data_IF_444436072733
#
_entry.id   IF_444436072733
#
_cell.length_a   1.000
_cell.length_b   1.000
_cell.length_c   1.000
_cell.angle_alpha   90.00
_cell.angle_beta   90.00
_cell.angle_gamma   90.00
#
_symmetry.space_group_name_H-M   'P 1'
#
loop_
_entity.id
_entity.type
_entity.pdbx_description
1 polymer ?
#
# COMPACT_ATOMS: atom_id res chain seq x y z
N UNK A 1 30.09 -63.80 -33.04
CA UNK A 1 30.23 -62.91 -31.84
C UNK A 1 29.52 -61.67 -31.43
N UNK A 2 29.15 -62.55 -30.41
CA UNK A 2 27.27 -61.70 -29.99
C UNK A 2 27.66 -60.30 -28.87
N UNK A 3 27.35 -59.20 -29.17
CA UNK A 3 27.46 -57.97 -28.12
C UNK A 3 26.40 -58.39 -27.40
N UNK A 4 27.11 -57.78 -25.72
CA UNK A 4 26.01 -57.69 -25.12
C UNK A 4 24.86 -56.99 -24.82
N UNK A 5 24.18 -57.15 -24.17
CA UNK A 5 22.66 -56.79 -23.48
C UNK A 5 23.13 -55.85 -22.63
N UNK A 6 23.10 -54.42 -22.22
CA UNK A 6 22.94 -53.33 -21.39
C UNK A 6 21.69 -53.64 -20.67
N UNK A 7 21.24 -54.05 -19.49
CA UNK A 7 20.56 -53.91 -18.17
C UNK A 7 19.91 -52.39 -17.81
N UNK A 8 18.53 -52.82 -17.47
CA UNK A 8 17.66 -52.02 -17.72
C UNK A 8 17.34 -51.41 -16.29
N UNK A 9 18.50 -51.28 -15.33
CA UNK A 9 18.53 -50.86 -13.88
C UNK A 9 18.64 -49.09 -13.62
N UNK A 10 19.30 -48.00 -14.60
CA UNK A 10 19.18 -46.62 -14.68
C UNK A 10 17.73 -46.02 -14.64
N UNK A 11 16.75 -46.61 -15.15
CA UNK A 11 15.55 -45.84 -15.23
C UNK A 11 14.05 -46.49 -14.57
N UNK A 12 14.71 -47.54 -13.83
CA UNK A 12 13.87 -47.92 -12.39
C UNK A 12 14.94 -47.10 -11.39
N UNK A 13 15.92 -46.92 -11.02
CA UNK A 13 16.55 -45.47 -10.23
C UNK A 13 15.96 -44.22 -10.32
N UNK A 14 16.22 -43.67 -11.95
CA UNK A 14 15.21 -42.30 -11.74
C UNK A 14 13.77 -42.20 -11.55
N UNK A 15 13.28 -43.10 -11.64
CA UNK A 15 11.61 -43.39 -11.75
C UNK A 15 11.23 -44.06 -10.40
N UNK A 16 11.76 -44.04 -9.35
CA UNK A 16 11.90 -44.11 -8.15
C UNK A 16 12.07 -43.05 -7.29
N UNK A 17 13.29 -41.88 -7.78
CA UNK A 17 13.84 -40.84 -7.27
C UNK A 17 12.41 -40.07 -7.68
N UNK A 18 11.75 -39.83 -8.51
CA UNK A 18 10.47 -39.16 -9.16
C UNK A 18 9.41 -39.63 -8.06
N UNK A 19 9.52 -40.40 -7.89
CA UNK A 19 8.32 -40.91 -7.31
C UNK A 19 8.37 -40.81 -5.93
N UNK A 20 9.36 -40.64 -5.03
CA UNK A 20 9.43 -40.38 -3.35
C UNK A 20 9.60 -39.07 -3.75
N UNK A 21 9.37 -38.02 -4.50
CA UNK A 21 9.65 -36.70 -4.18
C UNK A 21 8.01 -35.67 -4.12
N UNK A 22 6.99 -36.85 -4.59
CA UNK A 22 5.68 -36.31 -4.86
C UNK A 22 4.17 -36.82 -3.66
N UNK A 23 4.98 -37.17 -2.74
CA UNK A 23 3.88 -37.46 -1.16
C UNK A 23 4.73 -37.28 -0.26
N UNK A 24 4.58 -36.14 0.06
CA UNK A 24 5.12 -35.14 1.71
C UNK A 24 4.24 -34.18 1.82
N UNK A 25 2.54 -34.49 1.86
CA UNK A 25 2.01 -33.74 2.49
C UNK A 25 2.21 -33.93 4.18
N UNK A 26 2.36 -32.40 4.85
CA UNK A 26 3.10 -32.64 6.24
C UNK A 26 2.13 -33.37 6.79
N UNK A 27 2.75 -34.08 7.44
CA UNK A 27 2.53 -34.75 9.17
C UNK A 27 3.65 -35.03 10.07
N UNK A 28 4.22 -34.54 10.83
CA UNK A 28 4.94 -34.96 11.36
C UNK A 28 6.45 -34.02 11.70
N UNK A 29 7.23 -33.10 11.57
CA UNK A 29 8.32 -33.33 12.09
C UNK A 29 9.48 -33.15 11.41
N UNK A 30 9.21 -33.21 10.20
CA UNK A 30 10.77 -33.56 9.44
C UNK A 30 10.68 -32.24 8.54
N UNK A 31 11.65 -31.99 8.81
CA UNK A 31 12.44 -30.50 7.95
C UNK A 31 11.86 -31.12 6.37
N UNK A 32 11.53 -29.86 5.34
CA UNK A 32 11.67 -29.89 4.15
C UNK A 32 12.63 -30.07 3.29
N UNK A 33 11.94 -30.91 2.68
CA UNK A 33 13.29 -31.94 1.88
C UNK A 33 14.48 -30.77 0.72
N UNK A 34 13.94 -29.28 0.59
CA UNK A 34 14.69 -28.01 0.31
C UNK A 34 15.26 -27.11 1.42
N UNK A 35 15.08 -27.71 2.72
CA UNK A 35 15.61 -26.96 3.75
C UNK A 35 17.10 -26.57 3.62
N UNK A 36 18.14 -27.55 3.07
CA UNK A 36 18.71 -27.18 2.93
C UNK A 36 19.90 -26.43 1.52
N UNK A 37 18.92 -26.40 0.46
CA UNK A 37 18.67 -25.76 -0.86
C UNK A 37 18.18 -24.10 -0.68
N UNK A 38 17.26 -23.87 0.11
CA UNK A 38 16.93 -23.03 0.91
C UNK A 38 17.56 -21.91 1.18
N UNK A 39 18.28 -22.17 2.19
CA UNK A 39 19.16 -21.70 3.13
C UNK A 39 20.59 -21.44 2.29
N UNK A 40 21.21 -21.88 1.48
CA UNK A 40 22.13 -21.83 0.07
C UNK A 40 21.30 -20.51 -0.75
N UNK A 41 20.18 -20.52 -0.99
CA UNK A 41 19.89 -19.33 -1.91
C UNK A 41 19.73 -18.37 -0.97
N UNK A 42 19.24 -18.25 0.12
CA UNK A 42 18.57 -17.05 0.94
C UNK A 42 20.09 -16.49 1.12
N UNK A 43 21.05 -17.20 1.73
CA UNK A 43 22.76 -16.63 1.89
C UNK A 43 23.72 -15.94 0.14
N UNK A 44 23.03 -16.44 -0.80
CA UNK A 44 23.22 -15.97 -2.31
C UNK A 44 22.58 -14.34 -1.86
N UNK A 45 21.06 -14.70 -2.08
CA UNK A 45 20.24 -13.35 -2.63
C UNK A 45 19.90 -12.14 -1.58
N UNK A 46 20.04 -12.85 -0.20
CA UNK A 46 20.20 -11.95 0.87
C UNK A 46 21.45 -11.77 2.02
N UNK A 47 22.39 -11.52 1.27
CA UNK A 47 23.73 -11.67 1.85
C UNK A 47 23.77 -10.39 3.20
N UNK A 48 24.24 -11.23 4.36
CA UNK A 48 24.46 -9.95 5.54
C UNK A 48 23.10 -9.97 6.51
N UNK A 49 22.43 -10.69 6.34
CA UNK A 49 20.91 -10.89 6.99
C UNK A 49 21.37 -11.26 8.56
N UNK A 50 20.29 -11.45 9.21
CA UNK A 50 20.23 -12.17 10.77
C UNK A 50 20.33 -13.30 10.45
N UNK A 51 21.03 -14.41 11.34
CA UNK A 51 20.22 -15.47 11.62
C UNK A 51 19.05 -15.83 11.68
N UNK A 52 18.27 -15.20 12.43
CA UNK A 52 16.54 -15.53 12.47
C UNK A 52 16.16 -15.14 10.73
N UNK A 53 16.19 -14.16 10.41
CA UNK A 53 16.14 -13.79 9.25
C UNK A 53 16.39 -14.73 8.17
N UNK A 54 17.16 -15.47 8.50
CA UNK A 54 17.81 -16.53 7.37
C UNK A 54 16.67 -17.74 7.67
N UNK A 55 16.10 -17.80 9.01
CA UNK A 55 15.40 -18.83 9.10
C UNK A 55 14.04 -18.09 8.81
N UNK A 56 13.15 -17.17 8.50
CA UNK A 56 12.62 -17.05 8.25
C UNK A 56 12.14 -17.12 6.64
N UNK A 57 13.18 -16.57 6.24
CA UNK A 57 13.39 -16.80 4.29
C UNK A 57 13.63 -18.33 3.67
N UNK A 58 14.28 -18.66 4.64
CA UNK A 58 14.22 -20.29 4.23
C UNK A 58 13.19 -20.78 4.62
N UNK A 59 12.41 -20.95 5.34
CA UNK A 59 10.85 -21.39 5.26
C UNK A 59 9.87 -20.69 4.10
N UNK A 60 10.12 -19.34 4.07
CA UNK A 60 9.44 -19.02 2.59
C UNK A 60 9.90 -19.39 0.91
N UNK A 61 11.75 -19.90 1.12
CA UNK A 61 11.95 -20.69 0.16
C UNK A 61 11.63 -21.55 -0.10
N UNK A 62 11.44 -22.47 0.84
CA UNK A 62 10.66 -24.21 0.90
C UNK A 62 9.23 -24.01 0.22
N UNK A 63 8.48 -22.84 0.81
CA UNK A 63 7.34 -22.87 -0.02
C UNK A 63 7.25 -22.83 -1.40
N UNK A 64 8.30 -21.80 -1.54
CA UNK A 64 8.34 -21.79 -3.45
C UNK A 64 9.01 -22.91 -4.44
N UNK A 65 9.89 -23.87 -3.30
CA UNK A 65 10.53 -24.88 -3.95
C UNK A 65 8.85 -25.91 -4.27
N UNK A 66 8.03 -25.88 -3.60
CA UNK A 66 6.76 -26.59 -3.45
C UNK A 66 6.16 -25.84 -4.46
N UNK A 67 5.69 -24.53 -4.66
CA UNK A 67 5.12 -23.69 -5.91
C UNK A 67 5.49 -24.71 -7.16
N UNK A 68 6.98 -24.80 -6.95
CA UNK A 68 7.75 -24.87 -8.67
C UNK A 68 7.06 -26.14 -8.61
N UNK A 69 7.54 -26.63 -8.02
CA UNK A 69 7.53 -28.08 -7.98
C UNK A 69 5.64 -29.19 -8.73
N UNK A 70 5.00 -27.51 -8.19
CA UNK A 70 3.40 -28.29 -8.81
C UNK A 70 2.84 -27.15 -10.06
N UNK A 71 4.40 -26.37 -10.40
CA UNK A 71 3.80 -25.59 -11.79
C UNK A 71 3.21 -26.40 -12.65
N UNK A 72 3.44 -27.54 -13.36
CA UNK A 72 3.27 -28.17 -14.42
C UNK A 72 2.19 -29.52 -13.78
N UNK A 73 1.53 -29.39 -12.84
CA UNK A 73 0.03 -30.16 -11.76
C UNK A 73 -0.73 -29.54 -13.18
N UNK A 74 -1.92 -30.17 -12.61
CA UNK A 74 -2.96 -29.51 -13.23
C UNK A 74 -3.54 -28.90 -12.19
N UNK A 75 -5.23 -28.22 -12.55
CA UNK A 75 -5.74 -27.21 -12.40
C UNK A 75 -5.77 -27.36 -10.62
N UNK A 76 -5.80 -28.44 -9.98
CA UNK A 76 -6.12 -28.90 -8.50
C UNK A 76 -4.54 -28.12 -7.62
N UNK A 77 -3.52 -28.78 -8.87
CA UNK A 77 -1.70 -28.40 -8.40
C UNK A 77 -1.63 -27.00 -8.71
N UNK A 78 -2.12 -26.35 -9.64
CA UNK A 78 -2.17 -24.73 -9.56
C UNK A 78 -2.56 -23.55 -8.42
N UNK A 79 -3.87 -24.59 -8.11
CA UNK A 79 -4.42 -23.77 -6.79
C UNK A 79 -3.51 -24.07 -5.55
N UNK A 80 -2.88 -25.26 -5.51
CA UNK A 80 -1.95 -25.93 -4.23
C UNK A 80 -0.99 -24.74 -4.38
N UNK A 81 -0.31 -24.79 -5.79
CA UNK A 81 0.47 -23.30 -5.66
C UNK A 81 0.78 -22.03 -4.99
N UNK A 82 -0.77 -22.10 -5.56
CA UNK A 82 -1.09 -20.27 -5.46
C UNK A 82 -1.43 -20.23 -3.45
N UNK A 83 -1.91 -21.35 -3.34
CA UNK A 83 -1.64 -21.61 -1.50
C UNK A 83 -0.79 -21.73 -0.70
N UNK A 84 0.49 -22.53 -1.13
CA UNK A 84 1.78 -22.50 -1.01
C UNK A 84 2.87 -20.95 -0.91
N UNK A 85 2.33 -20.53 -1.98
CA UNK A 85 2.86 -19.07 -2.50
C UNK A 85 2.16 -18.01 -1.44
N UNK A 86 0.94 -17.87 -0.49
CA UNK A 86 0.54 -17.09 -0.19
C UNK A 86 0.95 -17.48 1.48
N UNK A 87 1.01 -18.38 1.60
CA UNK A 87 1.27 -19.15 2.98
C UNK A 87 2.64 -18.90 3.12
N UNK A 88 3.62 -18.67 2.14
CA UNK A 88 5.34 -18.76 2.06
C UNK A 88 5.12 -17.28 2.66
N UNK A 89 4.21 -16.39 2.21
CA UNK A 89 4.45 -15.05 1.74
C UNK A 89 3.39 -14.56 3.68
N UNK A 90 2.48 -15.10 4.27
CA UNK A 90 2.09 -14.96 4.99
C UNK A 90 3.63 -15.21 6.31
N UNK A 91 3.89 -16.42 5.92
CA UNK A 91 5.43 -16.60 7.02
C UNK A 91 6.24 -15.49 7.23
N UNK A 92 6.06 -14.96 6.14
CA UNK A 92 7.55 -14.09 5.99
C UNK A 92 6.59 -12.40 6.55
N UNK A 93 5.08 -12.58 5.99
CA UNK A 93 4.81 -10.84 7.09
C UNK A 93 3.95 -11.06 8.01
N UNK A 94 4.51 -12.43 9.08
CA UNK A 94 3.94 -12.15 10.22
C UNK A 94 5.63 -11.65 11.07
N UNK A 95 6.50 -11.26 10.56
CA UNK A 95 7.79 -10.75 11.23
C UNK A 95 8.25 -9.38 10.01
N UNK A 96 7.86 -8.43 9.72
CA UNK A 96 8.33 -7.44 8.90
C UNK A 96 9.69 -6.98 8.95
N UNK A 97 10.53 -6.84 10.27
CA UNK A 97 11.34 -6.93 10.17
C UNK A 97 12.74 -7.94 9.41
N UNK A 98 11.85 -9.10 9.54
CA UNK A 98 12.51 -10.32 8.98
C UNK A 98 12.15 -9.81 7.17
N UNK A 99 11.15 -9.60 6.93
CA UNK A 99 11.07 -9.30 5.48
C UNK A 99 11.72 -8.02 4.75
N UNK A 100 11.82 -6.84 5.73
CA UNK A 100 12.90 -5.60 5.49
C UNK A 100 14.27 -5.72 5.25
N UNK A 101 14.89 -6.62 5.83
CA UNK A 101 16.26 -7.29 5.67
C UNK A 101 16.44 -8.00 4.27
N UNK A 102 15.57 -8.32 3.16
CA UNK A 102 15.73 -8.66 1.79
C UNK A 102 14.82 -8.27 0.95
N UNK A 103 14.81 -6.92 0.79
CA UNK A 103 13.42 -6.18 0.19
C UNK A 103 12.99 -6.45 -1.45
N UNK A 104 14.49 -6.77 -2.24
CA UNK A 104 14.44 -7.24 -3.77
C UNK A 104 13.61 -8.91 -3.64
N UNK A 105 14.32 -9.77 -2.91
CA UNK A 105 13.87 -10.98 -2.93
C UNK A 105 12.05 -10.91 -2.16
N UNK A 106 11.45 -10.39 -1.91
CA UNK A 106 10.10 -10.05 -1.13
C UNK A 106 9.49 -9.52 -2.56
N UNK A 107 9.71 -8.41 -2.89
CA UNK A 107 9.16 -7.92 -3.88
C UNK A 107 9.62 -9.12 -5.31
N UNK A 108 10.25 -9.61 -5.69
CA UNK A 108 9.83 -11.39 -6.42
C UNK A 108 8.92 -11.92 -6.06
N UNK A 109 9.25 -12.13 -5.02
CA UNK A 109 8.16 -13.48 -4.28
C UNK A 109 6.40 -13.08 -4.68
N UNK A 110 6.32 -11.77 -3.63
CA UNK A 110 5.16 -10.77 -4.31
C UNK A 110 4.53 -10.94 -5.91
N UNK A 111 5.73 -10.82 -6.63
CA UNK A 111 4.99 -10.74 -8.09
C UNK A 111 4.84 -12.19 -8.53
N UNK A 112 5.39 -13.20 -8.15
CA UNK A 112 5.56 -14.78 -8.39
C UNK A 112 3.79 -15.31 -8.24
N UNK A 113 3.63 -14.59 -6.80
CA UNK A 113 2.43 -14.71 -6.62
C UNK A 113 1.48 -14.83 -6.90
N UNK A 114 1.25 -12.90 -7.68
CA UNK A 114 0.64 -12.25 -8.20
C UNK A 114 0.43 -12.97 -9.58
N UNK A 115 1.03 -13.05 -10.43
CA UNK A 115 1.10 -13.98 -11.72
C UNK A 115 0.26 -15.13 -11.67
N UNK A 116 0.71 -15.78 -10.39
CA UNK A 116 -0.04 -17.09 -10.30
C UNK A 116 -1.77 -16.49 -9.95
N UNK A 117 -1.94 -16.10 -9.09
CA UNK A 117 -3.24 -15.57 -8.88
C UNK A 117 -3.94 -14.64 -10.32
N UNK A 118 -3.45 -14.01 -11.00
CA UNK A 118 -3.85 -13.25 -12.83
C UNK A 118 -4.07 -15.02 -13.37
N UNK A 119 -3.12 -15.89 -13.24
CA UNK A 119 -3.50 -17.22 -13.88
C UNK A 119 -4.77 -17.93 -13.51
N UNK A 120 -5.09 -17.71 -12.80
CA UNK A 120 -6.23 -18.73 -12.08
C UNK A 120 -7.44 -18.17 -11.86
N UNK A 121 -7.49 -16.95 -12.58
CA UNK A 121 -8.45 -16.04 -12.85
C UNK A 121 -8.85 -15.25 -11.39
N UNK A 122 -7.81 -14.84 -10.60
CA UNK A 122 -8.16 -14.08 -9.38
C UNK A 122 -6.96 -12.56 -9.56
N UNK A 123 -8.06 -11.62 -10.33
CA UNK A 123 -7.48 -10.35 -10.90
C UNK A 123 -7.16 -9.15 -9.58
N UNK A 124 -8.48 -9.24 -8.77
CA UNK A 124 -7.91 -8.55 -7.57
C UNK A 124 -6.91 -9.03 -6.40
N UNK A 125 -6.84 -10.36 -6.11
CA UNK A 125 -5.80 -10.36 -5.43
C UNK A 125 -4.64 -10.48 -6.23
N UNK A 126 -4.21 -10.35 -7.12
CA UNK A 126 -3.04 -10.28 -8.22
C UNK A 126 -2.67 -8.20 -8.21
N UNK A 127 -3.25 -7.69 -7.96
CA UNK A 127 -3.19 -6.33 -8.03
C UNK A 127 -2.98 -5.87 -6.91
N UNK A 128 -4.05 -6.41 -5.14
CA UNK A 128 -3.16 -6.31 -4.33
C UNK A 128 -1.69 -6.93 -3.85
N UNK A 129 -1.33 -8.20 -4.05
CA UNK A 129 -0.07 -8.50 -4.19
C UNK A 129 0.81 -7.78 -4.82
N UNK A 130 0.74 -7.45 -6.03
CA UNK A 130 1.77 -6.31 -6.88
C UNK A 130 2.02 -4.66 -5.94
N UNK A 131 0.79 -4.72 -5.63
CA UNK A 131 1.19 -3.36 -5.22
C UNK A 131 1.67 -3.45 -3.37
N UNK A 132 1.05 -4.68 -2.90
CA UNK A 132 2.22 -4.79 -1.72
C UNK A 132 3.79 -5.07 -1.97
N UNK A 133 4.16 -6.16 -3.14
CA UNK A 133 5.35 -6.04 -3.73
C UNK A 133 6.17 -4.69 -4.17
N UNK A 134 5.02 -3.90 -4.60
CA UNK A 134 5.45 -2.86 -4.77
C UNK A 134 6.11 -1.54 -3.70
N UNK A 135 5.37 -1.73 -2.30
CA UNK A 135 6.26 -1.55 -0.99
C UNK A 135 7.49 -1.44 -0.99
N UNK A 136 7.63 -2.44 -0.94
CA UNK A 136 9.00 -3.43 -1.02
C UNK A 136 10.15 -3.43 -1.81
N UNK A 137 9.70 -3.02 -3.01
CA UNK A 137 10.18 -2.84 -4.63
C UNK A 137 10.98 -0.91 -3.80
N UNK A 138 10.39 -0.10 -3.53
CA UNK A 138 10.42 1.47 -2.96
C UNK A 138 11.27 1.33 -1.81
N UNK A 139 11.23 0.43 -1.03
CA UNK A 139 12.25 -0.01 0.14
C UNK A 139 13.47 -0.37 -0.71
N UNK A 140 13.77 -1.58 -1.60
CA UNK A 140 14.95 -1.52 -2.40
C UNK A 140 15.45 -0.60 -2.85
N UNK A 141 14.20 0.39 -3.90
CA UNK A 141 15.40 1.62 -3.98
C UNK A 141 15.92 2.12 -3.42
N UNK A 142 15.29 3.07 -2.37
CA UNK A 142 15.33 3.85 -1.24
C UNK A 142 16.70 3.29 -0.22
N UNK A 143 16.83 2.06 -0.52
CA UNK A 143 17.92 1.74 0.45
C UNK A 143 19.33 1.98 -0.88
N UNK A 144 18.65 1.24 -2.21
CA UNK A 144 20.27 1.67 -3.23
C UNK A 144 20.63 3.14 -3.32
N UNK A 145 19.35 3.95 -3.49
CA UNK A 145 19.68 5.40 -3.70
C UNK A 145 20.67 6.02 -2.48
N UNK A 146 20.19 5.72 -1.09
CA UNK A 146 20.75 6.24 -0.17
C UNK A 146 22.51 5.72 0.24
N UNK A 147 22.58 4.84 -0.37
CA UNK A 147 24.35 3.77 -0.44
C UNK A 147 25.05 4.57 -1.64
N UNK A 148 24.33 5.25 -2.62
CA UNK A 148 24.99 6.26 -3.64
C UNK A 148 26.10 6.93 -2.81
N UNK A 149 27.38 7.04 -3.49
CA UNK A 149 28.02 8.52 -2.81
C UNK A 149 27.48 9.47 -3.26
N UNK A 150 27.25 10.45 -2.57
CA UNK A 150 26.79 11.87 -2.46
C UNK A 150 27.66 12.77 -2.67
N UNK A 151 27.49 12.73 -4.49
CA UNK A 151 28.86 13.86 -5.18
C UNK A 151 28.98 15.51 -4.37
N UNK A 152 29.32 15.52 -3.05
CA UNK A 152 29.32 16.81 -2.74
C UNK A 152 29.66 18.10 -3.95
N UNK A 153 28.77 19.07 -3.96
CA UNK A 153 29.30 19.79 -5.00
C UNK A 153 30.32 20.88 -4.78
N UNK A 154 31.44 20.51 -4.88
CA UNK A 154 32.64 21.38 -5.19
C UNK A 154 33.91 20.43 -4.33
N UNK A 155 33.60 19.36 -3.44
CA UNK A 155 34.79 18.72 -2.49
C UNK A 155 35.84 18.19 -3.67
N UNK A 156 37.00 19.01 -3.90
CA UNK A 156 38.27 18.21 -4.05
C UNK A 156 38.56 16.68 -3.17
N UNK A 157 38.30 15.23 -3.54
CA UNK A 157 38.71 14.25 -3.17
C UNK A 157 39.76 13.58 -3.18
N UNK A 158 40.30 14.29 -2.13
CA UNK A 158 41.69 13.94 -1.36
C UNK A 158 41.48 12.54 -0.31
N UNK A 159 41.60 11.81 -0.94
CA UNK A 159 41.36 9.90 -0.70
C UNK A 159 42.38 9.77 0.46
N UNK A 160 41.78 8.82 1.57
CA UNK A 160 42.38 7.84 1.59
C UNK A 160 41.49 6.90 3.11
N UNK A 161 41.24 5.46 2.54
CA UNK A 161 40.34 4.69 3.65
C UNK A 161 39.13 4.30 3.64
N UNK A 162 38.70 2.68 3.16
CA UNK A 162 37.85 2.03 3.39
C UNK A 162 36.70 2.25 2.26
N UNK A 163 36.90 1.50 1.18
CA UNK A 163 36.31 1.46 0.19
C UNK A 163 35.38 0.03 0.41
N UNK A 164 33.71 0.12 0.79
CA UNK A 164 33.01 -0.71 0.33
C UNK A 164 32.48 -0.22 -0.59
N UNK A 165 32.77 -0.03 -1.46
CA UNK A 165 31.59 -0.09 -3.11
C UNK A 165 30.04 -0.75 -2.47
N UNK A 166 28.97 -0.70 -2.69
CA UNK A 166 27.63 -1.11 -2.78
C UNK A 166 28.41 -1.77 -4.35
N UNK A 167 28.18 -2.71 -4.49
CA UNK A 167 28.50 -3.54 -5.91
C UNK A 167 27.16 -3.72 -6.28
N UNK A 168 26.08 -3.74 -5.46
CA UNK A 168 24.43 -4.27 -5.55
C UNK A 168 23.90 -3.03 -6.54
N UNK A 169 23.92 -2.44 -7.94
CA UNK A 169 23.14 -2.12 -8.65
C UNK A 169 21.60 -2.71 -8.40
N UNK A 170 20.57 -1.63 -8.23
CA UNK A 170 18.91 -1.50 -8.38
C UNK A 170 18.93 -2.17 -9.66
N UNK A 171 17.75 -2.88 -9.52
CA UNK A 171 17.53 -3.95 -10.36
C UNK A 171 16.67 -3.41 -11.28
N UNK A 172 16.71 -2.48 -12.63
CA UNK A 172 16.19 -1.36 -13.48
C UNK A 172 15.14 -2.39 -14.35
N UNK A 173 15.17 -3.85 -14.65
CA UNK A 173 14.60 -4.96 -14.68
C UNK A 173 13.29 -5.05 -14.01
N UNK A 174 13.57 -5.19 -13.14
CA UNK A 174 12.25 -5.36 -11.60
C UNK A 174 11.44 -3.92 -11.90
N UNK A 175 11.90 -2.72 -11.60
CA UNK A 175 11.62 -1.40 -11.82
C UNK A 175 10.61 -1.22 -12.81
N UNK A 176 10.84 -1.80 -13.88
CA UNK A 176 9.94 -1.92 -15.47
C UNK A 176 8.84 -2.74 -15.22
N UNK A 177 9.22 -3.96 -14.93
CA UNK A 177 8.55 -4.84 -14.73
C UNK A 177 7.10 -4.67 -13.59
N UNK A 178 7.44 -4.13 -12.63
CA UNK A 178 6.74 -3.81 -11.34
C UNK A 178 5.62 -2.16 -11.79
N UNK A 179 6.26 -1.43 -12.82
CA UNK A 179 5.72 -0.19 -12.92
C UNK A 179 4.57 -0.71 -13.97
N UNK A 180 5.01 -1.73 -15.12
CA UNK A 180 4.09 -2.24 -15.95
C UNK A 180 2.56 -3.10 -15.52
N UNK A 181 3.17 -3.90 -14.52
CA UNK A 181 2.41 -4.44 -13.84
C UNK A 181 1.20 -3.76 -13.18
N UNK A 182 1.65 -3.00 -12.02
CA UNK A 182 0.97 -1.82 -11.10
C UNK A 182 -0.05 -1.10 -12.16
N UNK A 183 0.62 -0.31 -13.17
CA UNK A 183 -0.12 0.27 -14.31
C UNK A 183 -1.19 -0.25 -14.70
N UNK A 184 -1.09 -1.32 -15.37
CA UNK A 184 -1.93 -2.25 -16.16
C UNK A 184 -3.14 -2.89 -15.28
N UNK A 185 -2.50 -3.58 -14.43
CA UNK A 185 -3.45 -3.97 -13.39
C UNK A 185 -4.46 -2.88 -12.55
N UNK A 186 -3.61 -1.53 -12.21
CA UNK A 186 -4.07 -0.79 -11.67
C UNK A 186 -5.81 -0.51 -12.94
N UNK A 187 -5.36 -0.12 -14.61
CA UNK A 187 -5.96 0.33 -14.97
C UNK A 187 -7.24 -0.40 -15.18
N UNK A 188 -7.31 -1.73 -15.44
CA UNK A 188 -7.96 -2.82 -15.53
C UNK A 188 -9.29 -2.87 -14.39
N UNK A 189 -8.40 -2.64 -12.97
CA UNK A 189 -9.22 -2.67 -12.07
C UNK A 189 -9.40 -1.48 -11.31
N UNK A 190 -9.33 -0.55 -11.88
CA UNK A 190 -9.17 0.72 -10.91
C UNK A 190 -10.62 1.10 -10.18
N UNK A 191 -10.95 1.70 -9.12
CA UNK A 191 -12.27 1.83 -8.56
C UNK A 191 -13.06 3.24 -9.11
N UNK A 192 -13.91 2.77 -10.22
CA UNK A 192 -14.30 3.45 -11.11
C UNK A 192 -15.07 4.74 -10.57
N UNK A 193 -15.03 5.85 -11.25
CA UNK A 193 -15.01 6.97 -11.04
C UNK A 193 -16.97 7.32 -10.96
N UNK A 194 -17.48 7.50 -10.10
CA UNK A 194 -19.22 7.38 -9.22
C UNK A 194 -19.37 8.78 -9.46
N UNK A 195 -20.58 9.14 -10.19
CA UNK A 195 -21.19 10.67 -10.51
C UNK A 195 -21.64 11.16 -9.11
N UNK A 196 -21.43 12.17 -8.86
CA UNK A 196 -21.87 12.53 -7.12
C UNK A 196 -23.19 12.56 -7.05
N UNK A 197 -23.89 11.25 -5.91
CA UNK A 197 -25.20 11.24 -5.44
C UNK A 197 -25.24 12.25 -4.37
N UNK A 198 -26.73 13.24 -4.35
CA UNK A 198 -26.85 14.27 -3.46
C UNK A 198 -27.25 12.88 -2.16
N UNK A 199 -26.93 13.59 -0.66
CA UNK A 199 -27.88 12.97 0.42
C UNK A 199 -28.86 13.75 0.63
N UNK A 200 -30.06 12.48 0.29
CA UNK A 200 -31.31 13.81 0.79
C UNK A 200 -31.57 12.97 1.66
N UNK A 201 -30.91 12.52 2.90
CA UNK A 201 -31.17 11.99 4.23
C UNK A 201 -31.19 13.45 5.38
N UNK A 202 -32.45 13.34 5.42
CA UNK A 202 -33.35 14.26 6.97
C UNK A 202 -31.89 14.81 8.26
N UNK A 203 -31.48 13.39 8.42
CA UNK A 203 -30.24 14.04 9.98
C UNK A 203 -28.55 13.96 8.84
N UNK A 204 -28.15 15.10 9.14
CA UNK A 204 -27.27 15.72 8.96
C UNK A 204 -26.07 14.94 10.04
N UNK A 205 -24.93 13.77 9.50
CA UNK A 205 -24.41 13.41 10.72
C UNK A 205 -23.09 14.25 10.85
N UNK A 206 -23.00 14.43 12.07
CA UNK A 206 -21.68 15.38 12.79
C UNK A 206 -20.65 14.69 11.76
N UNK A 207 -19.85 15.72 11.73
CA UNK A 207 -18.60 15.55 10.82
C UNK A 207 -17.79 16.69 11.30
N UNK A 208 -16.83 16.42 11.35
CA UNK A 208 -15.70 17.21 12.05
C UNK A 208 -14.67 17.31 10.79
N UNK A 209 -13.03 18.29 10.04
CA UNK A 209 -12.35 18.42 9.14
C UNK A 209 -11.00 18.63 9.61
N UNK A 210 -10.58 17.48 10.44
CA UNK A 210 -9.05 17.43 10.98
C UNK A 210 -8.22 17.40 9.72
N UNK A 211 -7.15 18.82 10.36
CA UNK A 211 -5.50 18.72 9.56
C UNK A 211 -4.54 19.17 10.33
N UNK A 212 -3.11 18.21 10.09
CA UNK A 212 -2.24 18.79 10.84
C UNK A 212 -1.28 19.64 10.10
N UNK A 213 -1.21 20.90 10.04
CA UNK A 213 0.06 21.85 9.46
C UNK A 213 0.93 22.37 10.49
N UNK A 214 1.79 21.84 10.72
CA UNK A 214 2.76 21.42 11.87
C UNK A 214 3.82 21.37 10.90
N UNK A 215 4.64 22.49 10.77
CA UNK A 215 6.11 22.06 9.86
C UNK A 215 7.54 22.52 11.10
N UNK A 216 7.93 21.55 11.60
CA UNK A 216 8.87 22.05 12.34
C UNK A 216 10.10 21.92 11.37
N UNK A 217 11.16 23.13 11.31
CA UNK A 217 12.69 23.00 11.65
C UNK A 217 13.29 21.98 11.61
N UNK A 218 13.29 20.89 10.24
CA UNK A 218 13.23 19.31 10.96
C UNK A 218 14.96 19.33 9.89
N UNK A 219 16.41 19.19 10.15
CA UNK A 219 17.74 19.22 8.77
C UNK A 219 17.21 17.71 8.09
N UNK A 220 16.62 17.06 8.47
CA UNK A 220 15.83 16.15 7.31
C UNK A 220 14.59 16.68 5.79
N UNK A 221 13.60 17.09 6.69
CA UNK A 221 12.50 18.02 6.02
C UNK A 221 13.45 19.37 5.26
N UNK A 222 13.83 19.08 4.12
CA UNK A 222 14.47 20.71 3.40
C UNK A 222 13.36 21.59 3.85
N UNK A 223 12.79 21.64 4.49
CA UNK A 223 11.64 23.06 4.95
C UNK A 223 11.95 24.37 4.87
N UNK A 224 13.15 24.83 5.09
CA UNK A 224 13.55 26.22 5.18
C UNK A 224 13.14 26.64 6.58
N UNK A 225 13.13 28.06 7.03
CA UNK A 225 12.83 28.44 8.10
C UNK A 225 11.50 28.68 8.51
N UNK A 226 10.64 29.07 7.65
CA UNK A 226 9.05 28.73 7.48
C UNK A 226 8.01 28.65 6.11
N UNK A 227 7.55 27.25 6.72
CA UNK A 227 6.69 26.36 5.83
C UNK A 227 5.05 27.53 4.80
N UNK A 228 5.13 28.05 3.97
CA UNK A 228 3.91 28.79 3.11
C UNK A 228 2.37 27.96 3.55
N UNK A 229 2.41 26.42 3.64
CA UNK A 229 1.66 26.07 3.31
C UNK A 229 -0.05 26.55 4.81
N UNK A 230 0.14 26.47 5.83
CA UNK A 230 -0.34 26.60 6.95
C UNK A 230 -1.31 28.10 6.31
N UNK A 231 -0.46 28.75 5.70
CA UNK A 231 -1.43 30.89 5.51
C UNK A 231 -2.02 29.82 3.87
N UNK A 232 -2.16 28.97 3.42
CA UNK A 232 -2.64 28.52 1.77
C UNK A 232 -3.53 27.93 1.83
N UNK A 233 -3.19 26.45 2.84
CA UNK A 233 -4.10 25.37 3.15
C UNK A 233 -5.49 25.98 4.61
N UNK A 234 -4.99 26.31 5.28
CA UNK A 234 -6.04 26.26 6.90
C UNK A 234 -7.24 27.47 6.26
N UNK A 235 -6.93 28.59 5.41
CA UNK A 235 -8.12 29.09 4.93
C UNK A 235 -9.06 28.54 4.25
N UNK A 236 -8.61 27.51 3.02
CA UNK A 236 -9.45 27.02 2.85
C UNK A 236 -9.87 25.81 3.66
N UNK A 237 -9.03 25.42 4.30
CA UNK A 237 -9.84 23.82 5.08
C UNK A 237 -10.97 25.20 5.93
N UNK A 238 -11.09 25.63 6.29
CA UNK A 238 -11.84 26.36 7.18
C UNK A 238 -13.03 26.98 6.87
N UNK A 239 -12.91 27.75 5.22
CA UNK A 239 -14.19 28.14 4.67
C UNK A 239 -14.56 26.93 4.36
N UNK A 240 -14.38 25.98 3.55
CA UNK A 240 -15.02 24.82 2.93
C UNK A 240 -15.84 23.84 4.63
N UNK A 241 -15.34 24.04 5.47
CA UNK A 241 -15.74 23.63 6.53
C UNK A 241 -17.11 24.55 7.13
N UNK A 242 -16.89 25.39 7.24
CA UNK A 242 -17.67 26.92 7.74
C UNK A 242 -18.81 26.73 6.41
N UNK A 243 -18.53 27.00 5.71
CA UNK A 243 -19.45 26.83 3.91
C UNK A 243 -20.75 25.55 4.65
N UNK A 244 -20.17 24.45 4.92
CA UNK A 244 -21.12 23.20 5.14
C UNK A 244 -21.51 22.46 6.69
N UNK A 245 -21.44 23.55 7.58
CA UNK A 245 -21.04 23.83 8.95
C UNK A 245 -20.52 22.48 9.55
N UNK A 246 -19.40 21.88 9.34
CA UNK A 246 -18.32 21.28 9.97
C UNK A 246 -17.49 21.83 11.09
N UNK A 247 -17.24 20.88 11.89
CA UNK A 247 -16.02 21.37 12.71
C UNK A 247 -14.79 21.67 12.22
N UNK A 248 -13.98 22.58 12.34
CA UNK A 248 -12.39 22.35 11.30
C UNK A 248 -11.91 22.42 12.87
N UNK A 249 -10.67 21.37 12.96
CA UNK A 249 -10.10 21.55 13.50
C UNK A 249 -8.24 21.24 13.26
N UNK A 250 -7.27 22.49 13.63
CA UNK A 250 -6.28 22.42 13.00
C UNK A 250 -5.38 21.48 14.41
N UNK A 251 -4.52 20.78 14.02
CA UNK A 251 -3.59 20.39 15.48
C UNK A 251 -2.21 20.91 14.71
N UNK A 252 -2.00 21.44 15.54
CA UNK A 252 -0.53 22.33 16.41
C UNK A 252 0.37 21.75 17.03
N UNK A 253 0.07 20.58 17.89
CA UNK A 253 0.50 19.63 18.61
C UNK A 253 0.91 18.23 17.79
N UNK A 254 2.14 17.68 18.13
CA UNK A 254 1.47 16.11 17.23
C UNK A 254 1.84 15.13 18.80
N UNK A 255 0.85 14.50 18.37
CA UNK A 255 0.89 13.43 19.54
C UNK A 255 1.73 12.18 19.74
N UNK A 256 2.94 11.86 18.58
CA UNK A 256 3.90 11.84 18.66
C UNK A 256 5.10 12.99 17.79
N UNK A 257 5.76 13.72 19.00
CA UNK A 257 6.47 14.69 18.60
C UNK A 257 7.95 14.43 17.92
N UNK A 258 7.84 13.14 18.29
CA UNK A 258 9.21 12.79 17.34
C UNK A 258 9.19 12.12 16.47
N UNK A 259 8.13 12.37 15.61
CA UNK A 259 8.07 11.22 14.20
C UNK A 259 7.67 12.57 13.39
N UNK A 260 7.57 12.15 12.38
CA UNK A 260 7.07 13.45 11.12
C UNK A 260 5.26 12.91 11.04
N UNK A 261 4.92 14.41 11.01
CA UNK A 261 3.22 14.55 10.98
C UNK A 261 2.60 13.51 10.25
N UNK A 262 2.64 12.78 9.69
CA UNK A 262 1.55 11.97 8.95
C UNK A 262 1.70 10.34 9.69
N UNK A 263 2.43 10.18 10.85
CA UNK A 263 2.20 9.59 11.48
C UNK A 263 1.39 9.71 12.75
N UNK A 264 1.10 10.67 12.84
CA UNK A 264 0.20 11.49 14.20
C UNK A 264 -0.85 11.25 13.59
N UNK A 265 -1.36 11.13 12.60
CA UNK A 265 -2.55 11.39 11.77
C UNK A 265 -4.39 10.33 12.54
N UNK A 266 -3.66 9.11 12.54
CA UNK A 266 -4.43 8.03 12.53
C UNK A 266 -4.36 7.98 14.33
N UNK A 267 -3.79 9.12 15.30
CA UNK A 267 -3.76 8.81 16.75
C UNK A 267 -5.00 10.26 16.92
N UNK A 268 -4.65 11.66 16.25
CA UNK A 268 -5.71 12.86 16.14
C UNK A 268 -6.97 12.65 15.43
N UNK A 269 -7.39 11.14 14.75
CA UNK A 269 -8.32 11.31 14.35
C UNK A 269 -9.06 9.95 14.99
N UNK A 270 -7.82 8.46 15.84
CA UNK A 270 -8.77 8.31 16.96
C UNK A 270 -9.49 8.79 17.73
N UNK A 271 -8.37 9.80 18.70
CA UNK A 271 -8.79 10.87 19.85
C UNK A 271 -10.20 11.28 19.73
N UNK A 272 -10.52 12.04 18.07
CA UNK A 272 -11.50 12.60 18.38
C UNK A 272 -12.73 11.64 18.28
N UNK A 273 -12.56 10.37 17.72
CA UNK A 273 -13.84 9.54 17.32
C UNK A 273 -13.93 9.13 18.92
N UNK A 274 -12.96 9.19 19.88
CA UNK A 274 -13.38 8.76 21.83
C UNK A 274 -13.88 9.69 22.54
N UNK A 275 -13.76 10.92 21.76
CA UNK A 275 -14.00 12.25 22.61
C UNK A 275 -15.32 12.55 23.30
N UNK A 276 -15.89 12.61 24.38
CA UNK A 276 -17.66 12.91 24.43
C UNK A 276 -18.08 13.65 24.01
N UNK A 277 -17.79 14.37 23.09
CA UNK A 277 -18.29 14.82 22.06
C UNK A 277 -18.37 14.37 20.20
N UNK A 278 -17.22 13.36 20.39
CA UNK A 278 -17.36 12.70 19.19
C UNK A 278 -18.44 13.04 17.61
N UNK A 279 -17.41 13.07 16.71
CA UNK A 279 -18.26 13.06 15.85
C UNK A 279 -18.75 11.79 15.26
N UNK A 280 -19.73 11.64 13.90
CA UNK A 280 -20.31 10.43 13.57
C UNK A 280 -19.24 10.03 12.37
N UNK A 281 -18.46 11.07 12.04
CA UNK A 281 -16.85 11.52 10.86
C UNK A 281 -16.41 11.89 10.86
N UNK A 282 -14.91 11.74 10.90
CA UNK A 282 -13.84 12.65 10.52
C UNK A 282 -13.01 12.49 9.21
N UNK A 283 -13.37 13.49 8.44
CA UNK A 283 -12.49 13.49 7.22
C UNK A 283 -11.24 14.54 7.62
N UNK A 284 -10.11 13.62 7.48
CA UNK A 284 -8.86 14.22 7.28
C UNK A 284 -8.09 14.51 5.97
N UNK A 285 -7.65 15.73 6.10
CA UNK A 285 -6.78 16.43 4.72
C UNK A 285 -5.28 16.90 5.36
N UNK A 286 -4.67 16.31 4.34
CA UNK A 286 -3.38 16.94 4.40
C UNK A 286 -3.17 18.10 4.17
N UNK A 287 -1.68 18.89 4.77
CA UNK A 287 -1.87 20.40 4.81
C UNK A 287 -1.77 20.99 3.43
N UNK A 288 -1.24 19.70 2.64
CA UNK A 288 -0.88 20.55 0.94
C UNK A 288 -2.05 19.69 0.54
N UNK A 289 -2.98 19.47 0.87
CA UNK A 289 -3.96 18.99 -0.20
C UNK A 289 -5.29 20.49 0.13
N UNK A 290 -6.14 20.62 -0.72
CA UNK A 290 -7.04 21.91 -1.11
C UNK A 290 -8.50 21.31 -1.83
N UNK A 291 -9.25 21.71 -1.11
CA UNK A 291 -10.88 21.85 -1.53
C UNK A 291 -11.12 22.83 -2.65
N UNK A 292 -11.26 22.01 -3.62
CA UNK A 292 -11.79 22.53 -4.78
C UNK A 292 -12.83 22.65 -5.65
N UNK A 293 -13.56 21.78 -4.96
CA UNK A 293 -15.30 21.83 -5.01
C UNK A 293 -16.29 21.98 -3.97
N UNK A 294 -16.06 23.50 -3.36
CA UNK A 294 -16.96 24.06 -2.70
C UNK A 294 -18.41 23.80 -2.27
N UNK A 295 -18.87 23.17 -3.57
CA UNK A 295 -20.48 22.77 -3.55
C UNK A 295 -20.62 21.35 -3.10
N UNK A 296 -20.14 20.46 -3.74
CA UNK A 296 -20.39 18.84 -3.25
C UNK A 296 -19.80 18.99 -1.69
N UNK A 297 -20.91 18.33 -0.78
CA UNK A 297 -20.74 18.05 0.79
C UNK A 297 -20.02 16.80 0.88
N UNK A 298 -19.50 16.88 2.10
CA UNK A 298 -18.84 15.41 2.68
C UNK A 298 -20.13 13.84 2.69
N UNK A 299 -21.43 14.21 2.99
CA UNK A 299 -22.52 13.50 2.94
C UNK A 299 -22.99 13.15 1.27
N UNK A 300 -22.22 14.09 0.36
CA UNK A 300 -22.94 13.63 -0.74
C UNK A 300 -21.84 12.84 -1.28
N UNK A 301 -20.71 13.13 -0.86
CA UNK A 301 -19.28 11.54 -1.10
C UNK A 301 -19.64 10.33 -0.23
N UNK A 302 -20.05 10.28 1.11
CA UNK A 302 -20.45 9.14 1.81
C UNK A 302 -21.71 8.93 0.72
N UNK A 303 -22.54 9.24 0.46
CA UNK A 303 -23.95 8.85 -0.30
C UNK A 303 -23.25 7.80 -1.71
N UNK A 304 -22.44 8.65 -2.30
CA UNK A 304 -21.95 8.40 -4.15
C UNK A 304 -21.24 7.02 -3.71
N UNK A 305 -20.76 6.73 -1.99
CA UNK A 305 -20.16 5.25 -2.23
C UNK A 305 -21.05 4.50 -0.92
N UNK A 306 -22.00 4.33 -0.75
CA UNK A 306 -22.76 3.96 -0.17
C UNK A 306 -22.41 3.52 1.56
N UNK A 307 -21.64 4.70 1.87
CA UNK A 307 -20.91 5.02 3.19
C UNK A 307 -22.47 6.09 3.99
N UNK A 308 -23.24 6.28 3.84
CA UNK A 308 -23.87 7.20 4.60
C UNK A 308 -24.85 6.78 5.41
N UNK A 309 -25.55 5.12 5.09
CA UNK A 309 -25.83 4.20 5.69
C UNK A 309 -25.08 3.68 6.63
N UNK A 310 -26.06 3.09 8.00
CA UNK A 310 -25.11 2.58 9.05
C UNK A 310 -24.66 1.05 8.52
N UNK A 311 -25.44 0.00 7.72
CA UNK A 311 -24.68 -0.59 6.70
C UNK A 311 -23.33 -0.16 5.97
N UNK A 312 -22.74 1.07 6.20
CA UNK A 312 -22.51 0.63 4.76
C UNK A 312 -20.87 1.06 5.37
N UNK A 313 -19.73 1.27 4.50
CA UNK A 313 -17.95 1.26 5.11
C UNK A 313 -18.37 2.34 5.60
N UNK A 314 -16.96 1.98 6.99
CA UNK A 314 -16.33 3.23 7.57
C UNK A 314 -15.15 3.82 7.56
N UNK A 315 -14.50 3.24 6.29
CA UNK A 315 -13.13 3.77 6.03
C UNK A 315 -13.44 3.85 4.53
N UNK A 316 -12.85 5.21 4.09
CA UNK A 316 -13.05 5.70 2.69
C UNK A 316 -11.73 6.59 2.55
N UNK A 317 -10.83 6.17 1.50
CA UNK A 317 -10.03 5.97 1.16
C UNK A 317 -9.34 6.19 -0.32
N UNK A 318 -8.91 7.28 -1.24
CA UNK A 318 -8.59 7.21 -2.36
C UNK A 318 -7.37 6.21 -3.16
N UNK A 319 -7.81 5.11 -3.83
CA UNK A 319 -6.69 4.57 -4.30
C UNK A 319 -6.05 4.63 -5.52
N UNK A 320 -4.71 4.64 -5.89
CA UNK A 320 -4.29 5.15 -6.98
C UNK A 320 -3.04 4.07 -7.40
N UNK A 321 -2.77 3.71 -8.46
CA UNK A 321 -1.26 2.78 -8.85
C UNK A 321 -0.94 1.90 -7.59
N UNK A 322 -0.31 2.80 -6.83
CA UNK A 322 0.81 2.48 -5.51
C UNK A 322 0.24 2.08 -4.26
N UNK A 323 -1.54 1.96 -4.54
CA UNK A 323 -2.15 1.34 -3.74
C UNK A 323 -3.46 2.27 -2.97
N UNK A 324 -2.86 3.29 -2.34
CA UNK A 324 -3.80 4.01 -1.70
C UNK A 324 -2.76 5.69 -1.08
N UNK A 325 -3.92 6.48 -1.58
CA UNK A 325 -3.44 7.75 -0.50
C UNK A 325 -3.91 8.13 1.07
N UNK A 326 -3.86 8.67 1.85
CA UNK A 326 -3.80 8.52 3.23
C UNK A 326 -4.09 10.33 3.51
N UNK A 327 -3.79 10.97 2.43
CA UNK A 327 -3.58 12.32 2.07
C UNK A 327 -5.23 12.95 3.14
N UNK A 328 -5.96 11.94 2.27
CA UNK A 328 -7.22 12.38 2.30
C UNK A 328 -8.11 11.23 2.75
N UNK A 329 -8.45 11.25 3.69
CA UNK A 329 -9.68 9.91 4.38
C UNK A 329 -10.85 10.26 5.36
N UNK A 330 -11.45 9.40 4.66
CA UNK A 330 -12.54 9.65 5.82
C UNK A 330 -13.01 8.63 6.67
N UNK A 331 -13.23 8.65 8.03
CA UNK A 331 -13.26 7.46 9.17
C UNK A 331 -15.04 7.84 9.94
N UNK A 332 -15.47 7.11 10.29
CA UNK A 332 -16.74 6.59 10.45
C UNK A 332 -16.61 6.53 12.03
N UNK A 333 -17.18 6.97 12.97
CA UNK A 333 -17.12 6.45 14.64
C UNK A 333 -17.88 5.15 14.49
N UNK A 334 -17.00 3.96 14.66
CA UNK A 334 -17.51 2.51 14.74
C UNK A 334 -16.75 2.06 15.78
N UNK A 335 -16.68 0.86 16.58
CA UNK A 335 -15.92 -0.14 17.13
C UNK A 335 -14.47 -0.88 16.38
N UNK A 336 -15.63 -1.05 15.35
CA UNK A 336 -13.89 -1.47 14.05
C UNK A 336 -13.56 -0.50 13.71
N UNK A 337 -13.53 0.84 13.57
CA UNK A 337 -12.53 2.05 13.35
C UNK A 337 -11.71 2.35 14.18
N UNK A 338 -12.16 2.20 15.79
CA UNK A 338 -11.42 2.31 17.04
C UNK A 338 -10.30 1.80 16.44
N UNK A 339 -10.68 0.16 16.35
CA UNK A 339 -9.38 -1.18 16.80
C UNK A 339 -8.83 -0.93 15.50
N UNK A 340 -9.51 -0.58 14.08
CA UNK A 340 -9.03 -0.65 12.84
C UNK A 340 -7.36 0.52 13.20
N UNK A 341 -7.69 1.71 13.93
CA UNK A 341 -6.95 2.50 13.72
C UNK A 341 -5.58 2.26 15.04
N UNK A 342 -6.20 1.55 16.06
CA UNK A 342 -5.05 1.28 16.83
C UNK A 342 -3.96 -0.15 16.77
N UNK A 343 -4.45 -1.06 15.45
CA UNK A 343 -3.87 -1.58 14.89
C UNK A 343 -2.53 -0.70 13.76
N UNK A 344 -3.46 0.04 12.91
CA UNK A 344 -2.53 0.84 12.18
C UNK A 344 -1.48 1.39 12.75
N UNK A 345 -2.11 2.57 13.81
CA UNK A 345 -0.76 3.26 15.18
C UNK A 345 0.16 2.23 15.55
N UNK A 346 -0.26 0.75 15.79
CA UNK A 346 0.97 -0.04 15.79
C UNK A 346 1.82 -0.79 15.07
N UNK A 347 1.14 -0.74 13.50
CA UNK A 347 1.72 -1.12 12.59
C UNK A 347 3.16 -0.71 12.41
N UNK A 348 4.41 -1.57 12.12
CA UNK A 348 5.55 -1.14 11.55
C UNK A 348 5.64 -0.99 10.14
N UNK A 349 4.53 -1.21 9.28
CA UNK A 349 4.96 -1.29 7.92
C UNK A 349 4.55 0.03 7.51
N UNK A 350 6.10 1.00 7.73
CA UNK A 350 5.64 2.54 7.75
C UNK A 350 7.24 2.82 6.44
N UNK A 351 7.11 2.12 5.26
CA UNK A 351 8.16 1.97 4.25
C UNK A 351 7.67 3.32 3.09
N UNK A 352 6.30 3.55 2.99
CA UNK A 352 6.04 4.50 2.45
C UNK A 352 4.96 5.53 3.09
N UNK A 353 5.57 5.84 4.58
CA UNK A 353 5.00 6.67 5.35
C UNK A 353 3.21 5.66 5.92
N UNK A 354 2.52 6.69 6.69
CA UNK A 354 1.05 5.77 7.35
C UNK A 354 0.54 5.04 6.33
N UNK A 355 0.22 5.55 4.83
CA UNK A 355 -0.46 5.24 4.17
C UNK A 355 0.19 3.63 3.93
N UNK A 356 1.17 2.98 4.11
CA UNK A 356 1.90 1.75 3.84
C UNK A 356 0.95 1.02 4.78
N UNK A 357 1.15 1.98 6.15
CA UNK A 357 0.40 1.01 7.28
C UNK A 357 -0.83 1.11 7.19
N UNK A 358 -1.53 1.94 6.82
CA UNK A 358 -2.89 1.97 6.48
C UNK A 358 -3.56 0.64 5.42
N UNK A 359 -2.42 0.29 4.12
CA UNK A 359 -2.66 -0.28 3.05
C UNK A 359 -2.33 -1.85 3.75
N UNK A 360 -1.71 -1.79 4.46
CA UNK A 360 -0.94 -3.05 5.48
C UNK A 360 -2.08 -3.63 5.91
N UNK A 361 -3.18 -3.26 7.03
CA UNK A 361 -3.94 -3.50 7.45
C UNK A 361 -5.39 -3.50 6.99
N UNK A 362 -5.77 -3.22 5.97
CA UNK A 362 -6.85 -3.11 5.22
C UNK A 362 -6.21 -4.69 4.31
N UNK A 363 -5.52 -4.76 3.60
CA UNK A 363 -5.16 -5.63 2.84
C UNK A 363 -5.05 -7.35 4.08
N UNK A 364 -3.91 -7.24 4.43
CA UNK A 364 -3.22 -8.38 5.21
C UNK A 364 -4.88 -9.70 5.55
N UNK A 365 -5.46 -8.77 6.42
CA UNK A 365 -6.75 -10.19 6.78
C UNK A 365 -7.00 -11.38 5.19
N UNK A 366 -7.08 -10.91 4.45
CA UNK A 366 -7.85 -11.62 3.16
C UNK A 366 -7.05 -11.97 2.07
N UNK A 367 -5.84 -10.90 1.70
CA UNK A 367 -5.04 -10.95 0.64
C UNK A 367 -4.28 -12.50 0.76
N UNK A 368 -3.77 -12.48 1.93
CA UNK A 368 -2.41 -13.85 2.00
C UNK A 368 -3.59 -14.88 2.53
N UNK A 369 -4.75 -14.64 2.40
CA UNK A 369 -5.31 -16.34 2.82
C UNK A 369 -6.67 -16.64 1.38
N UNK A 370 -5.92 -18.00 1.17
CA UNK A 370 -7.24 -18.37 0.29
C UNK A 370 -8.60 -18.74 1.39
N UNK A 371 -9.81 -18.80 0.65
CA UNK A 371 -10.34 -19.35 1.08
C UNK A 371 -10.15 -20.71 0.75
N UNK A 372 -10.76 -21.67 2.38
CA UNK A 372 -10.09 -22.70 2.31
C UNK A 372 -11.12 -23.34 1.33
N UNK A 373 -10.64 -24.18 1.08
CA UNK A 373 -11.36 -25.43 -0.43
C UNK A 373 -12.29 -26.35 0.25
N UNK A 374 -12.07 -26.61 2.01
CA UNK A 374 -12.99 -27.59 2.50
C UNK A 374 -13.20 -26.90 3.77
N UNK A 375 -14.63 -26.19 3.88
CA UNK A 375 -15.75 -26.18 4.72
C UNK A 375 -16.82 -25.28 4.58
N UNK A 376 -17.04 -25.35 3.30
CA UNK A 376 -18.47 -25.00 2.54
C UNK A 376 -18.46 -25.46 1.74
N UNK A 377 -19.92 -25.52 1.13
CA UNK A 377 -20.47 -26.83 0.37
C UNK A 377 -19.96 -25.95 -1.47
N UNK A 378 -18.98 -26.08 -1.92
CA UNK A 378 -18.62 -25.74 -2.43
C UNK A 378 -18.51 -26.73 -3.62
N UNK A 379 -19.49 -27.15 -4.14
CA UNK A 379 -19.19 -28.79 -5.42
C UNK A 379 -17.77 -29.00 -5.46
N UNK A 380 -17.44 -30.42 -5.65
CA UNK A 380 -16.63 -30.82 -6.04
C UNK A 380 -15.79 -29.88 -7.41
N UNK A 381 -14.49 -29.34 -7.53
CA UNK A 381 -14.58 -28.39 -8.46
C UNK A 381 -14.60 -27.31 -8.85
N UNK A 382 -15.03 -26.41 -7.90
CA UNK A 382 -15.63 -24.97 -7.80
C UNK A 382 -14.50 -24.61 -7.32
N UNK A 383 -13.83 -23.19 -8.33
CA UNK A 383 -12.47 -22.25 -8.12
C UNK A 383 -12.85 -21.74 -6.55
N UNK A 384 -11.89 -21.32 -5.83
CA UNK A 384 -12.02 -20.36 -4.39
C UNK A 384 -12.22 -19.27 -5.08
N UNK A 385 -13.01 -18.01 -4.29
CA UNK A 385 -13.46 -16.88 -4.54
C UNK A 385 -12.00 -16.08 -4.74
N UNK A 386 -12.37 -14.82 -5.48
CA UNK A 386 -11.03 -14.00 -5.51
C UNK A 386 -10.99 -12.93 -3.85
N UNK A 387 -9.76 -12.30 -3.60
CA UNK A 387 -9.92 -11.66 -2.97
C UNK A 387 -10.87 -10.58 -2.92
N UNK A 388 -11.52 -10.08 -1.67
CA UNK A 388 -12.65 -8.56 -1.61
C UNK A 388 -11.58 -8.03 -0.40
N UNK A 389 -11.75 -6.68 -0.74
CA UNK A 389 -12.19 -5.83 0.18
C UNK A 389 -12.64 -5.87 1.75
N UNK A 390 -12.51 -5.67 3.04
CA UNK A 390 -13.22 -5.75 4.33
C UNK A 390 -14.62 -5.02 3.91
N UNK A 391 -16.10 -5.16 4.09
CA UNK A 391 -16.92 -4.88 3.86
C UNK A 391 -16.79 -3.30 4.82
N UNK A 392 -16.03 -2.95 5.34
CA UNK A 392 -16.10 -1.58 6.45
C UNK A 392 -15.17 -0.59 5.46
N UNK A 393 -14.03 -0.87 4.65
CA UNK A 393 -13.53 -0.52 3.87
C UNK A 393 -13.65 -0.02 2.03
N UNK A 394 -14.04 1.07 1.76
CA UNK A 394 -14.05 1.42 0.24
C UNK A 394 -13.05 2.28 -0.10
N UNK A 395 -12.62 1.62 -1.36
CA UNK A 395 -11.76 2.78 -2.36
C UNK A 395 -12.41 3.37 -2.94
N UNK A 396 -12.25 4.73 -2.99
CA UNK A 396 -12.46 5.78 -3.55
C UNK A 396 -11.67 6.84 -4.91
N UNK A 397 -12.53 6.59 -6.28
CA UNK A 397 -11.44 7.27 -7.54
C UNK A 397 -11.10 8.56 -6.81
N UNK A 398 -10.16 8.68 -7.12
CA UNK A 398 -9.11 9.82 -6.94
C UNK A 398 -9.51 11.47 -7.28
N UNK A 399 -10.68 11.60 -8.34
CA UNK A 399 -11.53 12.67 -8.46
C UNK A 399 -12.26 13.32 -7.18
N UNK A 400 -13.23 12.10 -6.67
CA UNK A 400 -13.80 11.96 -5.41
C UNK A 400 -13.27 13.11 -3.98
N UNK A 401 -12.08 12.26 -3.93
CA UNK A 401 -10.94 12.44 -2.68
C UNK A 401 -9.99 13.06 -2.88
N UNK A 402 -9.13 12.76 -3.72
CA UNK A 402 -7.67 13.30 -3.77
C UNK A 402 -6.78 12.80 -4.98
N UNK A 403 -7.40 14.00 -5.42
CA UNK A 403 -6.77 14.28 -7.50
C UNK A 403 -5.16 15.19 -7.20
N UNK A 404 -4.40 14.06 -7.69
CA UNK A 404 -2.70 14.72 -8.17
C UNK A 404 -2.58 15.82 -8.80
N UNK A 405 -1.71 16.12 -8.94
CA UNK A 405 -1.10 16.98 -9.41
C UNK A 405 0.12 16.95 -9.68
N UNK A 406 0.81 17.31 -11.46
CA UNK A 406 1.94 17.24 -11.59
C UNK A 406 3.19 17.75 -11.06
N UNK A 407 4.14 16.66 -10.84
CA UNK A 407 4.74 15.80 -11.82
C UNK A 407 4.34 14.52 -10.80
N UNK A 408 3.97 14.24 -9.88
CA UNK A 408 3.24 12.46 -9.30
C UNK A 408 1.86 12.31 -9.92
N UNK A 409 0.75 13.31 -10.68
CA UNK A 409 0.39 11.90 -11.49
C UNK A 409 0.37 11.19 -12.37
N UNK A 410 1.98 12.22 -13.24
CA UNK A 410 2.63 11.73 -14.27
C UNK A 410 3.37 10.15 -13.80
N UNK A 411 4.53 10.64 -12.75
CA UNK A 411 4.93 9.77 -12.27
C UNK A 411 4.96 8.34 -11.54
N UNK A 412 3.82 8.41 -10.99
CA UNK A 412 3.37 7.81 -10.54
C UNK A 412 2.12 6.50 -11.28
N UNK A 413 1.61 7.38 -12.69
CA UNK A 413 0.72 7.13 -13.68
C UNK A 413 -0.87 7.11 -13.20
N UNK A 414 -1.21 8.21 -11.74
CA UNK A 414 -2.05 8.28 -11.06
C UNK A 414 -2.82 9.58 -11.74
N UNK A 415 -4.23 9.41 -11.05
CA UNK A 415 -5.21 10.47 -11.62
C UNK A 415 -4.82 11.99 -11.46
N UNK A 416 -4.43 12.60 -12.60
CA UNK A 416 -4.11 13.99 -12.55
C UNK A 416 -5.63 14.87 -12.62
N UNK A 417 -5.61 15.58 -11.32
CA UNK A 417 -6.66 16.43 -10.88
C UNK A 417 -7.32 17.45 -12.14
N UNK A 418 -8.71 17.76 -12.24
CA UNK A 418 -9.29 18.23 -13.40
C UNK A 418 -10.27 19.14 -12.37
N UNK A 419 -10.50 20.16 -13.23
CA UNK A 419 -11.49 21.13 -12.74
C UNK A 419 -12.97 20.49 -12.33
N UNK A 420 -13.61 20.48 -10.96
CA UNK A 420 -14.76 20.18 -10.41
C UNK A 420 -14.66 18.76 -9.70
N UNK A 421 -12.93 18.58 -9.91
CA UNK A 421 -12.40 17.58 -8.77
C UNK A 421 -12.35 17.73 -7.40
N UNK A 422 -12.89 17.34 -5.98
CA UNK A 422 -13.29 17.73 -4.73
C UNK A 422 -12.21 18.05 -4.43
N UNK A 423 -11.01 17.40 -4.09
CA UNK A 423 -9.76 17.88 -3.57
C UNK A 423 -9.03 17.89 -4.72
N UNK A 424 -7.95 18.72 -4.35
CA UNK A 424 -6.54 18.75 -5.48
C UNK A 424 -5.87 18.52 -4.23
N UNK A 425 -4.43 17.66 -4.51
CA UNK A 425 -3.29 17.09 -4.24
C UNK A 425 -1.86 17.66 -4.55
N UNK A 426 -1.12 17.85 -3.57
CA UNK A 426 0.22 18.39 -3.93
C UNK A 426 1.00 16.98 -3.51
N UNK A 427 0.75 15.60 -3.19
CA UNK A 427 1.50 14.96 -3.00
C UNK A 427 2.77 14.49 -3.66
N UNK A 428 4.07 14.92 -3.23
CA UNK A 428 4.83 14.47 -3.72
C UNK A 428 5.45 16.11 -5.07
N UNK A 429 4.89 17.22 -4.76
CA UNK A 429 5.07 18.52 -4.90
C UNK A 429 4.98 19.56 -4.02
N UNK A 430 6.81 18.91 -3.88
CA UNK A 430 6.86 20.04 -2.62
C UNK A 430 7.29 21.27 -2.87
N UNK A 431 6.32 22.09 -1.71
CA UNK A 431 6.47 24.07 -1.86
C UNK A 431 7.81 24.65 -1.97
N UNK A 432 8.99 24.14 -1.73
CA UNK A 432 9.99 24.34 -2.27
C UNK A 432 10.37 24.42 -3.69
N UNK A 433 9.67 23.98 -4.49
CA UNK A 433 9.92 23.54 -5.89
C UNK A 433 8.99 24.75 -6.26
N UNK A 434 9.72 26.00 -6.80
CA UNK A 434 8.56 27.13 -7.62
C UNK A 434 7.56 26.80 -8.31
N UNK A 435 7.79 25.90 -9.09
CA UNK A 435 6.35 25.21 -9.46
C UNK A 435 5.05 24.76 -9.25
N UNK A 436 5.28 23.88 -7.99
CA UNK A 436 4.72 23.34 -7.24
C UNK A 436 3.86 24.48 -6.59
N UNK A 437 5.01 25.20 -5.50
CA UNK A 437 4.20 26.54 -4.94
C UNK A 437 3.38 27.52 -5.50
N UNK A 438 3.83 28.08 -7.35
CA UNK A 438 3.16 28.78 -8.01
C UNK A 438 1.65 27.67 -8.52
N UNK A 439 1.27 26.63 -8.11
CA UNK A 439 0.43 25.78 -8.80
C UNK A 439 -0.88 26.13 -7.00
N UNK A 440 -0.11 25.47 -5.95
CA UNK A 440 -0.94 25.91 -4.94
C UNK A 440 -1.39 27.15 -4.50
N UNK A 441 -0.49 28.40 -4.65
CA UNK A 441 -1.33 29.39 -4.68
C UNK A 441 -2.57 29.69 -5.71
N UNK A 442 -2.05 29.63 -7.16
CA UNK A 442 -3.33 29.38 -8.18
C UNK A 442 -4.73 28.33 -7.38
N UNK A 443 -4.34 27.40 -6.84
CA UNK A 443 -5.26 26.45 -6.13
C UNK A 443 -5.76 27.26 -5.00
N UNK A 444 -5.76 27.90 -4.32
CA UNK A 444 -5.63 29.13 -2.95
C UNK A 444 -6.58 29.80 -3.93
N UNK A 445 -6.39 30.33 -4.60
CA UNK A 445 -6.88 31.42 -5.43
C UNK A 445 -8.37 31.43 -5.48
N UNK A 446 -8.36 30.14 -7.04
CA UNK A 446 -9.33 30.13 -7.12
C UNK A 446 -10.36 28.83 -6.31
N UNK A 447 -9.92 28.44 -5.36
CA UNK A 447 -11.31 28.28 -4.39
C UNK A 447 -11.57 29.32 -3.32
N UNK A 448 -10.64 30.04 -3.58
CA UNK A 448 -11.31 31.46 -2.60
C UNK A 448 -12.66 32.13 -3.32
N UNK A 449 -11.96 32.23 -5.02
CA UNK A 449 -12.91 33.05 -5.97
C UNK A 449 -14.60 32.18 -6.09
N UNK A 450 -14.31 30.68 -6.09
CA UNK A 450 -15.43 29.94 -6.39
C UNK A 450 -16.36 30.01 -5.00
N UNK A 451 -15.88 30.01 -3.78
CA UNK A 451 -16.54 30.66 -2.53
C UNK A 451 -17.12 31.85 -2.45
N UNK A 452 -16.60 32.72 -2.76
CA UNK A 452 -17.29 34.16 -3.21
C UNK A 452 -18.11 34.68 -4.33
N UNK A 453 -17.96 33.68 -5.23
CA UNK A 453 -19.20 33.56 -6.19
C UNK A 453 -20.76 32.85 -5.73
N UNK A 454 -20.62 31.86 -4.92
CA UNK A 454 -21.15 31.09 -4.07
C UNK A 454 -22.01 31.55 -2.69
N UNK A 455 -21.42 32.66 -2.50
CA UNK A 455 -22.01 33.55 -1.58
C UNK A 455 -22.64 34.98 -2.06
N UNK A 456 -22.56 34.98 -3.67
CA UNK A 456 -22.99 36.19 -4.41
C UNK A 456 -24.28 35.40 -4.64
N UNK A 457 -24.75 34.25 -5.28
CA UNK A 457 -25.70 33.48 -5.67
C UNK A 457 -26.59 33.56 -4.66
#
# INVERSE_FOLDING_TARGET
MRKPRRTPLLLAAQAAAVGVLLAATTVGGQDSPFSIVSRQLVEEECPGISAEAVRGWSTLQSHFFEVQSLTYAGLEGRWAALANGLEGLTALMNSLDIAYQCPISATRHFRQVAEWALALGHPWRARGLIQMGNIFKIQAMARWWNALPQSEPGGTTSGQGGEVKSTKRFEPRMQVEYTIAVTQLHAALQTPLRPVARYLGSLKPRIEVHSICTYRSDPTSNTGPECPLPELSVPNHRAYAERHGYKYVLHTELPLPDREAHYSKMLVIHEALRSASAPDWVFFIDCDAFFTDAVTSIPDILETYSAAGSAGPHFLVAEDPGGINTGTLLVRRSDWSLTFLERVAACQFGIAWDQSMFFWEILKPELLQLASLGQQNLGAGAAPPDFRLPPEVAFVHQARLNGFVPPASRDWSAYEWQPGDFVRHFAGCPWQEGHCLGLMHETAALAQQQLLQLSAS
#
